data_IF_509253194712
#
_entry.id   IF_509253194712
#
_cell.length_a   1.000
_cell.length_b   1.000
_cell.length_c   1.000
_cell.angle_alpha   90.00
_cell.angle_beta   90.00
_cell.angle_gamma   90.00
#
_symmetry.space_group_name_H-M   'P 1'
#
loop_
_entity.id
_entity.type
_entity.pdbx_description
1 polymer ?
#
# COMPACT_ATOMS: atom_id res chain seq x y z
N UNK A 1 -16.72 12.46 11.03
CA UNK A 1 -16.26 10.89 12.14
C UNK A 1 -14.72 10.60 11.55
N UNK A 2 -13.70 10.01 12.10
CA UNK A 2 -12.72 9.96 11.09
C UNK A 2 -12.78 8.37 11.70
N UNK A 3 -12.45 7.34 10.69
CA UNK A 3 -12.31 6.05 10.54
C UNK A 3 -11.10 5.18 9.86
N UNK A 4 -10.17 4.40 10.57
CA UNK A 4 -9.22 4.40 10.17
C UNK A 4 -8.79 2.54 10.55
N UNK A 5 -7.71 1.81 9.43
CA UNK A 5 -7.61 1.06 9.21
C UNK A 5 -6.06 0.45 9.40
N UNK A 6 -5.76 -0.80 9.71
CA UNK A 6 -4.54 -0.35 9.75
C UNK A 6 -4.01 -1.92 9.41
N UNK A 7 -2.59 -2.72 9.13
CA UNK A 7 -2.54 -4.14 9.02
C UNK A 7 -0.96 -3.99 10.05
N UNK A 8 -0.65 -5.38 10.12
CA UNK A 8 0.41 -5.37 11.18
C UNK A 8 0.89 -7.32 10.63
N UNK A 9 1.18 -7.86 11.56
CA UNK A 9 1.63 -9.53 11.34
C UNK A 9 0.86 -10.07 10.82
N UNK A 10 -0.45 -9.80 11.01
CA UNK A 10 -1.78 -10.02 9.70
C UNK A 10 -2.75 -9.25 8.93
N UNK A 11 -3.38 -9.37 8.24
CA UNK A 11 -3.61 -11.09 7.68
C UNK A 11 -2.16 -11.35 6.44
N UNK A 12 -1.82 -12.13 6.05
CA UNK A 12 -1.23 -13.19 5.37
C UNK A 12 -1.88 -13.28 3.54
N UNK A 13 -1.00 -13.47 2.68
CA UNK A 13 -1.63 -13.82 1.75
C UNK A 13 -2.94 -14.94 1.40
N UNK A 14 -4.22 -15.30 0.92
CA UNK A 14 -4.08 -14.00 -0.05
C UNK A 14 -4.76 -12.65 -0.22
N UNK A 15 -4.59 -12.60 1.45
CA UNK A 15 -4.80 -10.76 1.92
C UNK A 15 -3.64 -9.88 1.53
N UNK A 16 -4.22 -8.54 1.10
CA UNK A 16 -3.19 -7.84 1.38
C UNK A 16 -2.31 -7.34 2.14
N UNK A 17 -1.34 -6.99 2.43
CA UNK A 17 -0.39 -6.90 3.44
C UNK A 17 1.00 -5.89 3.12
N UNK A 18 2.03 -5.75 3.85
CA UNK A 18 3.52 -5.28 3.61
C UNK A 18 4.37 -5.92 4.01
N UNK A 19 4.27 -7.07 4.20
CA UNK A 19 5.35 -8.37 4.47
C UNK A 19 6.04 -8.56 3.21
N UNK A 20 7.73 -8.66 3.55
CA UNK A 20 8.80 -8.26 2.87
C UNK A 20 8.75 -9.36 1.03
N UNK A 21 8.01 -11.00 1.46
CA UNK A 21 7.77 -11.16 0.68
C UNK A 21 6.60 -11.25 -0.51
N UNK A 22 5.99 -10.10 -0.10
CA UNK A 22 4.51 -9.71 -1.12
C UNK A 22 4.93 -9.14 -2.26
N UNK A 23 3.90 -9.17 -3.90
CA UNK A 23 4.31 -8.53 -4.97
C UNK A 23 4.15 -7.22 -4.10
N UNK A 24 4.59 -5.95 -5.58
CA UNK A 24 4.04 -4.39 -5.11
C UNK A 24 2.69 -4.38 -5.27
N UNK A 25 1.76 -5.20 -6.14
CA UNK A 25 -0.09 -5.03 -6.12
C UNK A 25 -0.44 -5.11 -4.80
N UNK A 26 -0.40 -6.23 -4.29
CA UNK A 26 -0.71 -6.41 -3.04
C UNK A 26 -0.33 -5.51 -1.58
N UNK A 27 1.04 -4.54 -1.68
CA UNK A 27 1.38 -3.42 -1.46
C UNK A 27 -0.07 -2.57 -1.52
N UNK A 28 0.00 -2.27 -2.71
CA UNK A 28 -1.18 -1.22 -3.27
C UNK A 28 -2.47 -1.57 -2.65
N UNK A 29 -2.76 -2.80 -2.81
CA UNK A 29 -4.38 -3.43 -2.74
C UNK A 29 -4.73 -3.02 -1.11
N UNK A 30 -4.20 -2.74 -0.42
CA UNK A 30 -3.79 -1.98 1.41
C UNK A 30 -4.98 -0.95 0.91
N UNK A 31 -4.67 0.16 0.34
CA UNK A 31 -5.06 1.70 0.01
C UNK A 31 -6.36 1.21 -0.85
N UNK A 32 -6.49 0.34 -1.54
CA UNK A 32 -7.61 0.48 -2.40
C UNK A 32 -8.90 -0.31 -1.52
N UNK A 33 -8.37 -1.53 -0.52
CA UNK A 33 -9.53 -2.18 0.76
C UNK A 33 -9.70 -0.78 1.70
N UNK A 34 -8.81 0.13 2.13
CA UNK A 34 -9.18 1.48 3.01
C UNK A 34 -10.52 2.35 2.02
N UNK A 35 -10.25 2.19 1.09
CA UNK A 35 -11.37 3.49 -0.21
C UNK A 35 -12.44 2.49 -0.12
N UNK A 36 -12.44 0.80 -0.74
CA UNK A 36 -13.74 0.27 -0.62
C UNK A 36 -14.48 0.46 0.55
N UNK A 37 -13.70 0.05 2.00
CA UNK A 37 -14.21 0.08 3.07
C UNK A 37 -14.50 0.91 3.95
N UNK A 38 -14.95 2.59 3.30
CA UNK A 38 -15.12 3.66 3.54
C UNK A 38 -13.76 4.49 4.92
N UNK A 39 -12.86 4.20 4.65
CA UNK A 39 -11.75 4.91 5.33
C UNK A 39 -11.24 6.24 5.11
N UNK A 40 -11.15 7.24 6.10
CA UNK A 40 -10.56 8.36 6.24
C UNK A 40 -9.06 8.21 6.15
N UNK A 41 -8.30 7.41 6.84
CA UNK A 41 -6.89 7.26 7.01
C UNK A 41 -6.65 5.75 6.70
N UNK A 42 -5.07 5.72 7.10
CA UNK A 42 -4.45 4.20 7.31
C UNK A 42 -3.69 4.55 8.47
N UNK A 43 -3.64 3.63 9.31
CA UNK A 43 -2.45 3.76 9.97
C UNK A 43 -1.38 2.33 10.04
N UNK A 44 0.00 2.41 10.44
CA UNK A 44 1.03 1.13 10.30
C UNK A 44 1.70 1.35 11.66
N UNK A 45 1.64 0.25 12.53
CA UNK A 45 2.32 0.19 13.62
C UNK A 45 3.60 0.44 13.89
N UNK A 46 4.61 0.75 12.71
CA UNK A 46 5.83 0.67 12.64
C UNK A 46 6.55 1.07 11.25
N UNK A 47 7.43 1.62 11.23
CA UNK A 47 8.53 2.10 9.95
C UNK A 47 9.60 1.80 10.13
N UNK A 48 10.65 1.60 11.38
CA UNK A 48 11.99 1.36 11.69
C UNK A 48 12.27 0.36 12.55
N UNK A 49 11.30 -0.34 12.90
CA UNK A 49 11.09 -1.07 13.96
C UNK A 49 12.03 -2.58 14.17
N UNK A 50 13.45 -2.61 14.06
CA UNK A 50 14.09 -3.69 13.51
C UNK A 50 14.18 -4.52 14.77
N UNK A 51 15.02 -5.42 14.90
CA UNK A 51 15.46 -5.88 15.81
C UNK A 51 16.22 -5.51 16.57
N UNK A 52 16.85 -4.95 18.00
CA UNK A 52 17.55 -4.28 18.81
C UNK A 52 19.49 -4.85 18.37
N UNK A 53 20.01 -4.16 17.74
CA UNK A 53 20.90 -4.84 17.45
C UNK A 53 22.19 -4.19 19.13
N UNK A 54 22.35 -5.14 19.24
CA UNK A 54 23.49 -4.79 20.77
C UNK A 54 24.90 -4.47 19.98
N UNK A 55 25.21 -4.59 18.58
CA UNK A 55 26.63 -3.71 17.97
C UNK A 55 26.19 -3.22 17.08
N UNK A 56 26.69 -2.74 16.24
CA UNK A 56 26.72 -1.84 15.12
C UNK A 56 26.89 -2.71 13.84
N UNK A 57 25.94 -3.14 13.46
CA UNK A 57 25.72 -4.50 12.44
C UNK A 57 25.16 -3.55 11.40
N UNK A 58 26.12 -3.82 9.80
CA UNK A 58 26.02 -4.00 8.77
C UNK A 58 24.54 -4.68 8.19
N UNK A 59 24.54 -5.58 9.39
CA UNK A 59 23.14 -6.66 8.47
C UNK A 59 22.07 -6.10 9.05
N UNK A 60 20.61 -6.20 8.19
CA UNK A 60 19.75 -5.62 8.48
C UNK A 60 18.85 -6.71 9.06
N UNK A 61 18.65 -6.55 10.28
CA UNK A 61 17.85 -7.60 11.45
C UNK A 61 16.17 -7.21 11.37
N UNK A 62 15.43 -8.17 10.77
CA UNK A 62 14.03 -8.10 10.79
C UNK A 62 13.34 -8.76 12.85
N UNK A 63 12.47 -8.09 13.35
CA UNK A 63 12.20 -8.37 14.45
C UNK A 63 11.93 -10.38 14.67
N UNK A 64 12.05 -11.00 15.39
CA UNK A 64 11.91 -12.16 15.39
C UNK A 64 10.89 -12.55 16.01
N UNK A 65 9.61 -13.03 15.10
CA UNK A 65 8.28 -13.87 15.56
C UNK A 65 7.46 -12.45 14.75
N UNK A 66 7.85 -11.62 14.11
CA UNK A 66 7.25 -11.23 12.85
C UNK A 66 7.05 -11.57 11.42
N UNK A 67 6.32 -11.66 10.34
CA UNK A 67 6.75 -11.33 9.35
C UNK A 67 7.61 -10.94 9.18
N UNK A 68 8.78 -11.72 7.59
CA UNK A 68 9.81 -10.34 7.77
C UNK A 68 9.32 -9.27 6.93
N UNK A 69 9.86 -7.83 7.21
CA UNK A 69 9.50 -6.93 6.43
C UNK A 69 8.10 -5.98 7.55
N UNK A 70 7.95 -6.36 8.60
CA UNK A 70 6.52 -6.04 9.33
C UNK A 70 7.13 -5.12 10.22
N UNK A 71 6.53 -3.78 10.20
CA UNK A 71 7.21 -2.87 10.95
C UNK A 71 8.44 -2.50 10.42
N UNK A 72 8.58 -2.12 9.22
CA UNK A 72 9.80 -1.76 8.85
C UNK A 72 9.81 -1.44 6.88
N UNK A 73 9.71 -0.27 7.35
CA UNK A 73 9.48 0.61 5.60
C UNK A 73 11.09 1.44 5.08
N UNK A 74 11.48 1.84 6.08
CA UNK A 74 13.42 2.67 5.80
C UNK A 74 14.18 1.90 6.29
N UNK A 75 15.01 1.70 5.28
CA UNK A 75 16.35 0.88 6.02
C UNK A 75 17.17 1.95 6.15
N UNK A 76 18.19 1.68 6.87
CA UNK A 76 19.26 2.65 7.72
C UNK A 76 20.57 2.69 6.24
N UNK A 77 20.85 4.06 5.76
CA UNK A 77 21.74 4.47 4.98
C UNK A 77 23.11 3.78 4.96
N UNK A 78 23.29 3.69 5.58
CA UNK A 78 24.69 2.85 5.98
C UNK A 78 25.07 1.80 5.23
N UNK A 79 24.18 0.74 5.13
CA UNK A 79 24.19 -0.25 4.17
C UNK A 79 24.24 0.29 2.94
N UNK A 80 23.63 0.95 2.73
CA UNK A 80 23.91 1.51 1.17
C UNK A 80 24.66 2.95 0.94
N UNK A 81 25.98 2.75 1.56
CA UNK A 81 26.79 4.11 1.79
C UNK A 81 26.08 5.36 1.33
N UNK A 82 25.11 5.38 2.12
CA UNK A 82 24.82 6.93 2.92
C UNK A 82 24.43 7.05 4.16
N UNK A 83 24.34 8.43 4.40
CA UNK A 83 23.47 9.07 5.67
C UNK A 83 22.42 9.51 6.04
N UNK A 84 21.60 8.83 5.24
CA UNK A 84 20.13 9.51 5.14
C UNK A 84 19.48 8.10 5.06
N UNK A 85 18.43 8.18 5.65
CA UNK A 85 17.25 7.13 5.98
C UNK A 85 17.11 6.59 4.14
N UNK A 86 17.15 5.49 3.81
CA UNK A 86 16.98 4.69 2.64
C UNK A 86 15.22 4.13 2.36
N UNK A 87 14.50 4.49 1.61
CA UNK A 87 12.87 4.42 1.20
C UNK A 87 12.91 2.57 1.20
N UNK A 88 11.96 2.03 1.51
CA UNK A 88 11.84 0.69 0.74
C UNK A 88 10.96 1.09 -1.11
N UNK A 89 11.05 -0.25 -1.43
CA UNK A 89 10.51 -0.38 -2.43
C UNK A 89 8.60 -0.50 -1.74
N UNK A 90 8.38 -0.79 -0.82
CA UNK A 90 7.17 -1.23 -0.16
C UNK A 90 6.71 -0.19 0.28
N UNK A 91 7.78 0.98 1.07
CA UNK A 91 7.03 2.24 1.15
C UNK A 91 6.97 3.32 -0.20
N UNK A 92 7.50 2.87 -0.97
CA UNK A 92 7.06 3.30 -3.18
C UNK A 92 5.43 2.84 -3.51
N UNK A 93 5.22 1.57 -2.97
CA UNK A 93 4.14 1.31 -3.46
C UNK A 93 2.79 1.30 -2.24
N UNK A 94 3.27 1.98 -1.28
CA UNK A 94 2.10 2.95 -0.74
C UNK A 94 2.10 3.95 -1.36
N UNK A 95 3.11 4.90 -1.74
CA UNK A 95 2.87 6.07 -2.20
C UNK A 95 1.92 5.80 -3.29
N UNK A 96 2.30 4.44 -3.70
CA UNK A 96 1.78 4.28 -5.44
C UNK A 96 0.12 4.08 -5.07
N UNK A 97 -0.18 3.35 -3.81
CA UNK A 97 -1.42 3.04 -3.73
C UNK A 97 -2.54 4.51 -3.25
N UNK A 98 -1.73 4.94 -2.44
CA UNK A 98 -2.38 6.36 -2.01
C UNK A 98 -2.99 7.33 -3.39
N UNK A 99 -1.61 7.24 -4.37
CA UNK A 99 -2.17 7.99 -5.73
C UNK A 99 -2.96 7.52 -6.44
N UNK A 100 -3.44 6.07 -6.54
CA UNK A 100 -4.22 5.61 -6.88
C UNK A 100 -5.67 5.85 -6.19
N UNK A 101 -5.66 6.26 -4.97
CA UNK A 101 -6.68 6.73 -3.83
C UNK A 101 -7.07 8.35 -4.57
N UNK A 102 -6.34 8.89 -4.85
CA UNK A 102 -6.38 10.51 -5.25
C UNK A 102 -6.84 9.96 -6.67
N UNK A 103 -6.82 10.02 -7.63
CA UNK A 103 -7.44 9.60 -8.63
C UNK A 103 -8.82 8.61 -8.68
N UNK A 104 -8.90 7.72 -7.25
CA UNK A 104 -10.26 8.05 -7.27
C UNK A 104 -11.45 8.71 -6.58
N UNK A 105 -10.23 9.58 -6.02
CA UNK A 105 -11.20 10.90 -5.15
C UNK A 105 -11.17 11.96 -6.41
N UNK A 106 -10.78 11.78 -7.61
CA UNK A 106 -11.01 12.99 -8.50
C UNK A 106 -11.61 12.56 -9.33
N UNK A 107 -12.34 11.07 -9.32
CA UNK A 107 -13.29 10.83 -9.96
C UNK A 107 -14.79 10.70 -9.41
N UNK A 108 -14.34 10.57 -8.05
CA UNK A 108 -15.65 10.68 -7.04
C UNK A 108 -16.11 11.89 -7.00
N UNK A 109 -15.49 12.82 -7.12
CA UNK A 109 -15.95 14.43 -7.37
C UNK A 109 -16.71 14.73 -8.25
N UNK A 110 -16.93 14.04 -9.53
CA UNK A 110 -17.63 14.52 -10.37
C UNK A 110 -19.01 13.60 -10.59
N UNK A 111 -18.68 12.26 -10.41
CA UNK A 111 -19.45 11.20 -10.53
C UNK A 111 -19.97 10.31 -9.05
N UNK A 112 -19.64 11.07 -7.88
CA UNK A 112 -19.95 9.97 -6.76
C UNK A 112 -19.14 9.18 -6.16
N UNK A 113 -19.04 8.70 -5.18
CA UNK A 113 -18.16 8.10 -4.21
C UNK A 113 -18.51 6.53 -5.02
N UNK A 114 -19.94 5.87 -4.72
CA UNK A 114 -20.24 4.83 -5.77
C UNK A 114 -19.76 4.36 -6.44
N UNK A 115 -19.90 5.66 -7.58
CA UNK A 115 -19.68 5.38 -8.55
C UNK A 115 -17.74 4.97 -9.21
N UNK A 116 -17.03 5.21 -8.13
CA UNK A 116 -15.96 5.83 -7.90
C UNK A 116 -15.22 4.32 -7.64
N UNK A 117 -16.33 3.85 -6.83
CA UNK A 117 -16.43 2.25 -6.09
C UNK A 117 -16.75 1.22 -7.06
N UNK A 118 -17.60 1.51 -8.06
CA UNK A 118 -17.91 0.93 -9.01
C UNK A 118 -16.71 0.52 -9.73
N UNK A 119 -15.95 1.61 -9.85
CA UNK A 119 -14.90 1.81 -11.03
C UNK A 119 -13.85 0.96 -10.65
N UNK A 120 -13.63 0.31 -9.51
CA UNK A 120 -12.79 -0.62 -8.79
C UNK A 120 -12.64 -1.65 -9.41
N UNK A 121 -14.11 -2.38 -9.48
CA UNK A 121 -14.32 -3.59 -9.50
C UNK A 121 -14.73 -3.72 -11.23
N UNK A 122 -15.20 -2.55 -12.11
CA UNK A 122 -15.28 -2.91 -13.65
C UNK A 122 -13.94 -2.65 -13.86
N UNK A 123 -13.08 -2.26 -13.58
CA UNK A 123 -11.87 -1.97 -14.38
C UNK A 123 -10.86 -2.97 -13.84
N UNK A 124 -11.39 -4.31 -13.19
CA UNK A 124 -10.96 -5.13 -12.45
C UNK A 124 -9.65 -5.08 -11.22
N UNK A 125 -10.03 -3.91 -10.58
CA UNK A 125 -8.78 -3.62 -9.62
C UNK A 125 -8.87 -4.62 -8.41
N UNK A 126 -9.79 -4.31 -7.82
CA UNK A 126 -10.22 -4.68 -6.20
C UNK A 126 -11.29 -4.80 -6.10
N UNK A 127 -11.83 -6.34 -6.03
CA UNK A 127 -13.08 -6.39 -5.58
C UNK A 127 -13.47 -7.29 -4.26
N UNK A 128 -12.30 -7.17 -4.08
CA UNK A 128 -12.43 -7.66 -1.99
C UNK A 128 -10.93 -8.22 -1.34
N UNK A 129 -10.69 -8.40 -0.34
CA UNK A 129 -9.62 -8.67 0.12
C UNK A 129 -8.80 -9.95 -0.28
N UNK A 130 -9.39 -11.17 -1.09
CA UNK A 130 -8.92 -12.01 -1.38
C UNK A 130 -8.88 -12.05 -2.87
N UNK A 131 -10.08 -11.15 -3.62
CA UNK A 131 -9.93 -10.90 -5.04
C UNK A 131 -9.53 -9.68 -5.25
N UNK A 132 -7.90 -9.33 -5.76
CA UNK A 132 -7.70 -7.81 -6.44
C UNK A 132 -6.91 -8.41 -7.94
N UNK A 133 -6.43 -7.40 -8.25
CA UNK A 133 -5.06 -7.55 -9.52
C UNK A 133 -3.84 -8.25 -9.23
N UNK A 134 -2.98 -9.05 -9.64
CA UNK A 134 -1.99 -9.09 -9.46
C UNK A 134 -0.87 -8.73 -10.75
N UNK A 135 -1.93 -7.95 -11.64
CA UNK A 135 -1.44 -7.39 -12.76
C UNK A 135 -1.21 -5.41 -12.49
N UNK A 136 -0.34 -5.16 -13.79
CA UNK A 136 -0.17 -3.63 -13.36
C UNK A 136 -1.35 -3.40 -14.65
N UNK A 137 -1.66 -3.48 -15.60
CA UNK A 137 -2.74 -3.23 -16.81
C UNK A 137 -4.15 -2.81 -16.12
N UNK A 138 -4.74 -3.57 -15.16
CA UNK A 138 -6.00 -2.86 -14.73
C UNK A 138 -5.62 -1.65 -14.42
N UNK A 139 -4.83 -1.25 -13.68
CA UNK A 139 -4.54 0.40 -12.54
C UNK A 139 -4.31 1.06 -13.31
N UNK A 140 -3.71 1.31 -14.70
CA UNK A 140 -3.47 1.79 -15.39
C UNK A 140 -4.58 2.03 -16.39
N UNK A 141 -5.01 0.89 -16.90
CA UNK A 141 -6.54 1.35 -17.31
C UNK A 141 -7.23 2.07 -17.00
N UNK A 142 -7.92 1.79 -14.92
CA UNK A 142 -8.69 2.92 -14.29
C UNK A 142 -7.98 3.64 -14.42
N UNK A 143 -6.67 4.58 -14.37
CA UNK A 143 -6.12 5.93 -14.63
C UNK A 143 -6.34 6.24 -15.48
N UNK A 144 -6.21 5.45 -16.98
CA UNK A 144 -6.58 5.83 -18.33
C UNK A 144 -8.17 6.66 -18.38
N UNK A 145 -9.15 5.47 -18.13
CA UNK A 145 -10.72 6.12 -17.86
C UNK A 145 -10.57 7.28 -17.30
N UNK A 146 -10.05 7.65 -15.46
CA UNK A 146 -9.90 8.60 -15.20
C UNK A 146 -9.49 9.97 -15.66
N UNK A 147 -8.90 10.07 -15.89
CA UNK A 147 -8.09 11.07 -17.53
C UNK A 147 -8.75 11.47 -18.09
N UNK A 148 -9.54 10.74 -18.81
CA UNK A 148 -10.17 10.84 -19.63
C UNK A 148 -11.54 11.31 -19.65
N UNK A 149 -12.44 10.93 -18.46
CA UNK A 149 -13.41 10.87 -17.44
C UNK A 149 -13.22 12.71 -17.14
N UNK A 150 -12.37 12.79 -16.71
CA UNK A 150 -12.25 14.16 -15.68
C UNK A 150 -11.86 15.33 -16.58
N UNK A 151 -11.04 14.88 -18.05
CA UNK A 151 -10.95 15.98 -18.79
C UNK A 151 -11.40 17.07 -19.13
N UNK A 152 -12.85 17.24 -18.88
CA UNK A 152 -13.93 18.02 -19.23
C UNK A 152 -14.29 18.86 -18.08
#
# INVERSE_FOLDING_TARGET
MEWWTYVCMGPSDPHPNWHLGMRGTQHRAVMWRVWKEGGTGFLYWGANCYEKATVASAEIKFRHGLPPGDGVLYYPGEVFSTNHPVASLRLERLLSGLQDIEYLRLYASRYGRDEATALLDRMGVYFGPERYTHEHMPIDAMRGHIFNSCRS
#
